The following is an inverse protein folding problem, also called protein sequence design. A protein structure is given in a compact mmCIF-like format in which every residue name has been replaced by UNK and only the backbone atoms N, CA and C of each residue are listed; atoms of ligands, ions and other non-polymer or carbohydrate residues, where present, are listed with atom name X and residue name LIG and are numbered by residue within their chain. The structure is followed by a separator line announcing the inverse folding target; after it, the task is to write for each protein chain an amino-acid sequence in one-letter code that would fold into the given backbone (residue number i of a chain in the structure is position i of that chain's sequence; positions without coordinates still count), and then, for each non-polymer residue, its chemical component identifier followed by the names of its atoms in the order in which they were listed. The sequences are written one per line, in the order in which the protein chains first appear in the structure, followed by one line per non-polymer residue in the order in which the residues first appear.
data_IF_421668683210
#
_entry.id   IF_421668683210
#
_cell.length_a   1.000
_cell.length_b   1.000
_cell.length_c   1.000
_cell.angle_alpha   90.00
_cell.angle_beta   90.00
_cell.angle_gamma   90.00
#
_symmetry.space_group_name_H-M   'P 1'
#
loop_
_entity.id
_entity.type
_entity.pdbx_description
1 polymer ?
#
# COMPACT_ATOMS: atom_id res chain seq x y z
N UNK A 1 -14.67 -10.03 -2.29
CA UNK A 1 -13.18 -9.45 -1.97
C UNK A 1 -13.54 -8.81 -0.58
N UNK A 2 -12.32 -8.45 0.01
CA UNK A 2 -12.42 -7.72 1.27
C UNK A 2 -12.87 -5.94 1.40
N UNK A 3 -14.05 -5.79 1.85
CA UNK A 3 -14.71 -4.91 1.85
C UNK A 3 -13.91 -3.06 1.83
N UNK A 4 -12.40 -3.68 3.29
CA UNK A 4 -12.02 -2.39 2.87
C UNK A 4 -10.80 -1.86 2.02
N UNK A 5 -11.38 -2.86 0.80
CA UNK A 5 -10.12 -2.65 -0.17
C UNK A 5 -10.71 -1.63 -1.12
N UNK A 6 -12.08 -2.21 -1.30
CA UNK A 6 -13.03 -1.35 -2.09
C UNK A 6 -13.34 0.13 -1.88
N UNK A 7 -13.49 -0.20 -0.25
CA UNK A 7 -13.66 1.00 0.00
C UNK A 7 -12.47 2.14 0.08
N UNK A 8 -11.56 1.95 -0.12
CA UNK A 8 -10.31 2.63 0.02
C UNK A 8 -10.12 3.32 -0.85
N UNK A 9 -10.78 3.62 -1.99
CA UNK A 9 -10.70 4.42 -2.88
C UNK A 9 -10.97 6.22 -2.35
N UNK A 10 -12.19 6.35 -1.99
CA UNK A 10 -12.47 7.23 -1.17
C UNK A 10 -11.77 8.19 -0.55
N UNK A 11 -11.21 7.45 0.63
CA UNK A 11 -9.69 7.52 1.64
C UNK A 11 -8.34 7.74 0.69
N UNK A 12 -7.89 7.18 -0.16
CA UNK A 12 -6.58 6.74 -1.11
C UNK A 12 -7.00 8.31 -1.87
N UNK A 13 -8.01 9.06 -2.47
CA UNK A 13 -8.50 10.14 -2.86
C UNK A 13 -8.13 11.29 -2.38
N UNK A 14 -8.78 11.08 -0.80
CA UNK A 14 -8.70 12.41 -0.03
C UNK A 14 -7.03 12.62 0.59
N UNK A 15 -6.48 11.59 0.42
CA UNK A 15 -5.42 11.79 0.76
C UNK A 15 -4.50 12.86 -0.12
N UNK A 16 -4.39 12.70 -1.27
CA UNK A 16 -3.99 14.12 -1.95
C UNK A 16 -3.92 15.72 -1.35
N UNK A 17 -5.45 15.67 -0.77
CA UNK A 17 -5.21 17.06 0.00
C UNK A 17 -4.24 17.27 0.71
N UNK A 18 -3.07 16.14 1.91
CA UNK A 18 -2.28 16.33 2.49
C UNK A 18 -0.85 16.36 1.72
N UNK A 19 -0.62 16.74 0.41
CA UNK A 19 0.88 16.58 -0.47
C UNK A 19 0.74 18.30 -0.34
N UNK A 20 2.40 18.72 -0.51
CA UNK A 20 2.57 20.36 -0.91
C UNK A 20 1.38 20.22 -2.17
N UNK A 21 1.22 21.56 -2.50
CA UNK A 21 0.77 22.27 -3.97
C UNK A 21 -0.93 21.92 -3.60
N UNK A 22 -1.78 21.40 -2.80
CA UNK A 22 -2.84 21.03 -2.50
C UNK A 22 -3.37 20.10 -3.21
N UNK A 23 -4.27 20.02 -3.24
CA UNK A 23 -5.50 19.17 -3.90
C UNK A 23 -5.44 19.09 -5.25
N UNK A 24 -5.48 17.76 -5.98
CA UNK A 24 -5.38 17.61 -7.48
C UNK A 24 -5.76 16.25 -7.52
N UNK A 25 -7.29 16.52 -8.21
CA UNK A 25 -8.09 15.38 -9.05
C UNK A 25 -7.30 14.17 -9.32
N UNK A 26 -7.13 14.40 -10.81
CA UNK A 26 -5.82 13.33 -11.17
C UNK A 26 -5.09 12.83 -10.98
N UNK A 27 -4.23 13.39 -9.93
CA UNK A 27 -2.66 13.00 -9.03
C UNK A 27 -3.80 11.53 -8.16
N UNK A 28 -4.80 12.39 -7.60
CA UNK A 28 -5.37 10.88 -6.40
C UNK A 28 -5.90 10.53 -7.13
N UNK A 29 -6.94 10.36 -9.03
CA UNK A 29 -7.48 8.90 -9.39
C UNK A 29 -6.47 8.08 -9.64
N UNK A 30 -5.03 8.72 -10.24
CA UNK A 30 -4.15 7.74 -10.51
C UNK A 30 -3.78 6.99 -9.04
N UNK A 31 -3.50 7.62 -8.11
CA UNK A 31 -3.20 6.27 -6.97
C UNK A 31 -4.62 5.73 -6.89
N UNK A 32 -6.00 6.11 -6.81
CA UNK A 32 -7.05 5.18 -7.02
C UNK A 32 -6.93 3.79 -7.58
N UNK A 33 -6.64 4.17 -9.12
CA UNK A 33 -5.95 3.53 -10.05
C UNK A 33 -5.39 2.41 -9.83
N UNK A 34 -4.23 2.09 -8.73
CA UNK A 34 -3.64 1.26 -8.21
C UNK A 34 -4.52 0.45 -7.41
N UNK A 35 -5.39 0.83 -7.12
CA UNK A 35 -6.33 -0.51 -6.17
C UNK A 35 -6.56 -2.08 -7.47
N UNK A 36 -6.73 -1.50 -8.10
CA UNK A 36 -6.34 -2.59 -9.45
C UNK A 36 -5.27 -3.71 -9.31
N UNK A 37 -3.69 -2.71 -9.20
CA UNK A 37 -2.75 -3.63 -9.00
C UNK A 37 -2.89 -4.67 -8.12
N UNK A 38 -3.68 -3.67 -7.02
CA UNK A 38 -3.17 -4.04 -5.20
C UNK A 38 -4.30 -5.55 -5.45
N UNK A 39 -5.55 -5.37 -6.48
CA UNK A 39 -6.86 -6.46 -6.25
C UNK A 39 -5.44 -7.97 -6.71
N UNK A 40 -5.09 -7.44 -7.96
CA UNK A 40 -4.23 -8.41 -8.85
C UNK A 40 -3.79 -9.22 -7.64
N UNK A 41 -2.60 -9.24 -7.07
CA UNK A 41 -1.56 -9.13 -6.14
C UNK A 41 -2.00 -10.09 -5.31
N UNK A 42 -3.11 -9.50 -4.54
CA UNK A 42 -3.93 -10.09 -3.59
C UNK A 42 -4.61 -11.88 -4.02
N UNK A 43 -5.43 -11.37 -5.36
CA UNK A 43 -6.21 -12.77 -6.44
C UNK A 43 -4.53 -13.65 -6.21
N UNK A 44 -4.33 -13.11 -7.12
CA UNK A 44 -2.52 -14.13 -6.71
C UNK A 44 -2.16 -14.76 -5.51
N UNK A 45 -1.69 -13.62 -4.67
CA UNK A 45 -1.72 -14.75 -3.08
C UNK A 45 -2.44 -15.77 -2.57
N UNK A 46 -3.77 -15.16 -2.50
CA UNK A 46 -4.74 -16.18 -2.32
C UNK A 46 -4.75 -17.85 -3.14
N UNK A 47 -4.44 -17.84 -4.41
CA UNK A 47 -4.44 -18.48 -5.32
C UNK A 47 -3.14 -19.65 -4.98
N UNK A 48 -1.83 -19.26 -4.90
CA UNK A 48 -0.40 -19.54 -4.48
C UNK A 48 -0.60 -20.18 -3.30
N UNK A 49 -1.17 -19.50 -2.06
CA UNK A 49 -1.20 -19.62 -0.77
C UNK A 49 -1.92 -20.75 -0.20
N UNK A 50 -3.33 -20.98 -1.04
CA UNK A 50 -4.70 -21.44 -0.94
C UNK A 50 -5.41 -20.65 0.45
N UNK A 51 -5.10 -19.26 0.78
CA UNK A 51 -5.47 -19.11 1.60
C UNK A 51 -6.98 -18.28 1.33
N UNK A 52 -7.92 -17.68 2.27
CA UNK A 52 -8.97 -16.65 1.88
C UNK A 52 -8.43 -15.42 1.28
N UNK A 53 -9.55 -14.90 0.57
CA UNK A 53 -8.89 -12.85 -0.05
C UNK A 53 -8.66 -12.55 1.09
N UNK A 54 -9.46 -12.50 2.50
CA UNK A 54 -9.33 -12.00 3.68
C UNK A 54 -7.99 -11.73 3.71
N UNK A 55 -7.29 -13.67 4.48
CA UNK A 55 -6.21 -14.06 4.69
C UNK A 55 -5.14 -13.13 3.71
N UNK A 56 -5.21 -13.11 3.06
CA UNK A 56 -4.23 -12.64 1.39
C UNK A 56 -3.74 -11.24 1.76
N UNK A 57 -5.05 -10.62 2.19
CA UNK A 57 -5.02 -8.64 1.93
C UNK A 57 -4.34 -8.83 3.13
N UNK A 58 -4.36 -9.42 4.42
CA UNK A 58 -4.01 -9.33 5.90
C UNK A 58 -2.10 -9.65 5.48
N UNK A 59 -2.01 -10.61 5.21
CA UNK A 59 -0.79 -11.20 4.33
C UNK A 59 -0.15 -9.77 3.42
N UNK A 60 -1.02 -9.52 2.35
CA UNK A 60 -0.41 -8.19 1.68
C UNK A 60 0.29 -7.24 2.32
N UNK A 61 -0.59 -6.65 3.60
CA UNK A 61 -0.17 -5.53 4.41
C UNK A 61 0.84 -5.72 5.13
N UNK A 62 0.97 -6.87 5.72
CA UNK A 62 2.09 -7.00 6.72
C UNK A 62 3.42 -6.89 6.14
N UNK A 63 3.36 -7.62 4.85
CA UNK A 63 4.55 -7.42 3.84
C UNK A 63 4.94 -6.24 3.42
N UNK A 64 4.10 -5.21 3.10
CA UNK A 64 3.97 -4.05 2.51
C UNK A 64 4.66 -3.26 4.05
N UNK A 65 4.53 -3.18 5.31
CA UNK A 65 4.75 -3.03 5.98
C UNK A 65 6.29 -3.03 6.82
N UNK A 66 6.37 -4.26 6.41
CA UNK A 66 7.66 -4.88 6.57
C UNK A 66 9.00 -4.59 5.74
N UNK A 67 8.66 -4.24 4.59
CA UNK A 67 9.45 -3.48 3.69
C UNK A 67 9.34 -2.24 3.60
N UNK A 68 8.70 -1.29 3.81
CA UNK A 68 8.71 0.27 4.03
C UNK A 68 9.96 0.28 5.36
N UNK A 69 9.39 -0.22 6.76
CA UNK A 69 10.52 -0.56 7.64
C UNK A 69 11.62 -0.68 7.82
N UNK A 70 12.06 -2.62 6.87
CA UNK A 70 13.54 -2.48 6.61
C UNK A 70 14.07 -1.35 5.24
N UNK A 71 13.00 -0.71 3.99
CA UNK A 71 13.42 0.24 3.63
C UNK A 71 13.87 1.76 4.45
N UNK A 72 13.20 2.30 5.26
CA UNK A 72 13.52 3.12 6.44
C UNK A 72 14.93 2.86 6.85
N UNK A 73 14.95 1.82 7.87
CA UNK A 73 16.48 1.30 8.42
C UNK A 73 17.71 1.33 7.15
N UNK A 74 17.66 1.19 6.16
CA UNK A 74 18.48 1.54 5.32
C UNK A 74 18.94 2.80 5.14
N UNK A 75 17.67 3.73 5.17
CA UNK A 75 18.09 4.99 4.69
C UNK A 75 19.01 5.62 5.85
N UNK A 76 17.98 5.68 7.32
CA UNK A 76 18.56 5.97 8.68
C UNK A 76 19.73 5.65 8.99
N UNK A 77 20.18 4.30 8.71
CA UNK A 77 21.49 3.38 8.64
C UNK A 77 22.93 4.01 7.94
N UNK A 78 22.97 4.90 7.20
CA UNK A 78 23.79 5.69 6.75
C UNK A 78 24.68 7.00 7.27
N UNK A 79 24.32 7.22 8.70
CA UNK A 79 24.07 8.28 9.28
C UNK A 79 24.98 8.15 10.76
N UNK A 80 24.85 6.37 11.43
CA UNK A 80 25.02 6.30 12.55
C UNK A 80 26.60 5.20 12.91
N UNK A 81 27.09 5.33 11.44
CA UNK A 81 28.64 4.30 11.68
C UNK A 81 29.60 5.22 11.24
N UNK A 82 30.37 6.31 12.56
CA UNK A 82 31.00 7.06 12.11
C UNK A 82 31.22 7.76 13.58
N UNK A 83 31.28 7.32 14.68
CA UNK A 83 32.01 7.60 15.75
C UNK A 83 31.78 6.55 16.93
#
# INVERSE_FOLDING_TARGET
APDYIINAGGTIYDTDRLLPGGFNAERAMEKVRRIRETMTELIRIAKEERISTARAADVLAERRIAQVREAKMLATGGEGRMV
#
